data_IF_629468430746
#
_entry.id   IF_629468430746
#
_cell.length_a   1.000
_cell.length_b   1.000
_cell.length_c   1.000
_cell.angle_alpha   90.00
_cell.angle_beta   90.00
_cell.angle_gamma   90.00
#
_symmetry.space_group_name_H-M   'P 1'
#
loop_
_entity.id
_entity.type
_entity.pdbx_description
1 polymer ?
#
# COMPACT_ATOMS: atom_id res chain seq x y z
N UNK A 1 -6.12 -13.04 -3.71
CA UNK A 1 -7.75 -13.02 -3.85
C UNK A 1 -7.81 -12.88 -1.74
N UNK A 2 -7.28 -13.93 -1.11
CA UNK A 2 -7.26 -13.98 0.17
C UNK A 2 -6.17 -13.15 1.01
N UNK A 3 -5.07 -13.41 0.24
CA UNK A 3 -3.63 -12.64 0.62
C UNK A 3 -3.50 -11.17 0.30
N UNK A 4 -4.11 -10.85 -0.85
CA UNK A 4 -4.16 -9.60 -1.50
C UNK A 4 -4.56 -8.00 -0.82
N UNK A 5 -4.03 -7.37 -0.55
CA UNK A 5 -3.67 -6.89 0.33
C UNK A 5 -2.86 -5.12 -0.44
N UNK A 6 -3.94 -3.88 0.00
CA UNK A 6 -3.75 -2.34 -0.70
C UNK A 6 -3.33 -1.36 0.77
N UNK A 7 -1.93 -1.22 0.10
CA UNK A 7 -1.70 -0.07 1.17
C UNK A 7 -1.15 1.12 0.37
N UNK A 8 -2.44 2.47 0.85
CA UNK A 8 -2.24 3.30 0.07
C UNK A 8 -2.24 4.79 1.22
N UNK A 9 -1.27 6.06 0.59
CA UNK A 9 -1.51 7.48 1.21
C UNK A 9 -2.89 7.70 0.98
N UNK A 10 -3.70 7.61 0.16
CA UNK A 10 -5.19 8.25 -0.13
C UNK A 10 -5.96 7.75 1.15
N UNK A 11 -6.74 8.57 1.42
CA UNK A 11 -7.74 8.63 2.25
C UNK A 11 -8.54 7.65 2.45
N UNK A 12 -8.97 6.41 3.55
CA UNK A 12 -9.33 5.77 3.87
C UNK A 12 -10.74 5.28 3.62
N UNK A 13 -11.65 5.93 3.76
CA UNK A 13 -12.74 6.25 3.21
C UNK A 13 -12.93 5.49 1.64
N UNK A 14 -12.09 6.35 0.70
CA UNK A 14 -12.05 6.02 -0.85
C UNK A 14 -11.33 4.96 -1.13
N UNK A 15 -10.81 4.27 -0.61
CA UNK A 15 -9.69 2.89 -0.64
C UNK A 15 -10.81 1.67 -0.25
N UNK A 16 -11.39 2.04 1.06
CA UNK A 16 -12.49 0.74 1.23
C UNK A 16 -13.47 0.49 0.97
N UNK A 17 -14.01 1.62 -0.17
CA UNK A 17 -14.93 1.88 -0.79
C UNK A 17 -14.77 0.98 -2.08
N UNK A 18 -13.49 0.80 -2.74
CA UNK A 18 -12.47 0.38 -3.51
C UNK A 18 -12.52 -1.15 -3.57
N UNK A 19 -12.29 -1.43 -2.39
CA UNK A 19 -11.40 -2.59 -1.97
C UNK A 19 -12.61 -3.24 -1.98
N UNK A 20 -13.86 -3.10 -1.17
CA UNK A 20 -15.14 -3.94 -1.01
C UNK A 20 -15.62 -4.01 -2.03
N UNK A 21 -15.96 -3.17 -3.48
CA UNK A 21 -16.40 -4.21 -4.47
C UNK A 21 -15.68 -5.04 -5.41
N UNK A 22 -14.11 -5.09 -5.24
CA UNK A 22 -13.04 -5.91 -6.06
C UNK A 22 -13.55 -7.08 -5.48
N UNK A 23 -13.13 -7.38 -3.39
CA UNK A 23 -13.68 -8.46 -2.92
C UNK A 23 -12.52 -8.47 -1.84
N UNK A 24 -11.49 -7.38 -2.23
CA UNK A 24 -9.94 -7.36 -1.29
C UNK A 24 -10.49 -7.06 0.59
N UNK A 25 -10.13 -7.81 1.06
CA UNK A 25 -10.13 -7.53 2.71
C UNK A 25 -9.56 -7.10 3.26
N UNK A 26 -8.44 -6.52 2.56
CA UNK A 26 -7.72 -6.23 3.60
C UNK A 26 -7.09 -5.18 2.94
N UNK A 27 -7.00 -3.93 3.40
CA UNK A 27 -6.75 -2.05 3.38
C UNK A 27 -6.17 -1.32 4.34
N UNK A 28 -4.95 -0.92 4.28
CA UNK A 28 -4.30 -0.18 5.38
C UNK A 28 -4.14 1.59 4.23
N UNK A 29 -4.52 2.31 4.86
CA UNK A 29 -4.82 3.93 4.46
C UNK A 29 -4.84 5.24 5.15
N UNK A 30 -4.33 5.86 4.66
CA UNK A 30 -4.85 7.15 5.12
C UNK A 30 -5.97 7.54 6.71
N UNK A 31 -6.17 7.89 7.51
CA UNK A 31 -7.26 8.62 8.20
C UNK A 31 -7.03 10.04 7.68
N UNK A 32 -8.62 10.08 7.16
CA UNK A 32 -8.85 11.47 6.78
C UNK A 32 -10.24 11.82 7.20
N UNK A 33 -10.33 13.30 8.01
CA UNK A 33 -11.82 13.53 8.18
C UNK A 33 -12.52 13.89 7.28
N UNK A 34 -13.62 13.18 6.42
CA UNK A 34 -14.34 13.18 5.34
C UNK A 34 -14.72 15.47 5.09
N UNK A 35 -14.34 15.90 5.86
CA UNK A 35 -15.44 16.72 5.89
C UNK A 35 -14.54 17.66 5.76
N UNK A 36 -13.16 17.80 6.77
CA UNK A 36 -12.39 19.02 6.70
C UNK A 36 -11.18 18.49 5.83
N UNK A 37 -11.07 17.49 5.65
CA UNK A 37 -9.38 16.96 4.65
C UNK A 37 -8.21 16.85 5.71
N UNK A 38 -8.61 16.79 6.78
CA UNK A 38 -7.19 17.10 7.74
C UNK A 38 -6.85 15.34 8.36
N UNK A 39 -5.81 15.47 8.19
CA UNK A 39 -5.10 13.89 8.69
C UNK A 39 -5.75 13.56 9.88
N UNK A 40 -5.94 12.55 10.56
CA UNK A 40 -5.84 12.48 11.85
C UNK A 40 -5.07 10.92 11.73
N UNK A 41 -3.91 11.10 12.69
CA UNK A 41 -2.24 10.44 12.68
C UNK A 41 -1.28 10.86 11.36
N UNK A 42 -0.27 9.51 11.25
CA UNK A 42 0.54 9.56 10.72
C UNK A 42 0.37 9.19 8.86
N UNK A 43 0.57 10.01 7.98
CA UNK A 43 0.14 9.89 6.66
C UNK A 43 1.09 8.28 5.89
N UNK A 44 0.61 7.64 5.30
CA UNK A 44 0.59 6.39 4.87
C UNK A 44 1.70 6.19 3.67
N UNK A 45 3.24 6.95 3.93
CA UNK A 45 4.12 7.16 2.96
C UNK A 45 5.28 6.58 3.69
N UNK A 46 5.59 5.92 2.59
CA UNK A 46 7.41 5.74 2.82
C UNK A 46 7.35 4.40 3.86
N UNK A 47 8.17 4.71 4.69
CA UNK A 47 8.30 3.50 6.09
C UNK A 47 7.18 3.14 7.07
N UNK A 48 6.15 4.59 7.22
CA UNK A 48 4.87 4.03 7.31
C UNK A 48 3.82 3.48 7.05
N UNK A 49 4.31 2.71 5.78
CA UNK A 49 3.69 1.75 4.89
C UNK A 49 4.11 0.11 5.08
N UNK A 50 5.39 0.20 5.69
CA UNK A 50 5.97 -0.89 6.29
C UNK A 50 5.85 -1.53 7.59
N UNK A 51 5.46 -0.09 8.53
CA UNK A 51 4.97 -0.17 10.13
C UNK A 51 3.63 -0.61 9.87
N UNK A 52 2.87 -0.21 9.48
CA UNK A 52 1.37 -0.64 8.86
C UNK A 52 1.70 -2.16 8.62
N UNK A 53 1.83 -2.51 7.51
CA UNK A 53 1.77 -3.69 6.98
C UNK A 53 2.52 -4.65 8.56
N UNK A 54 3.84 -4.10 9.18
CA UNK A 54 4.19 -5.27 9.98
C UNK A 54 3.48 -5.35 11.24
N UNK A 55 2.28 -4.17 11.41
CA UNK A 55 1.76 -4.65 12.55
C UNK A 55 0.46 -5.57 12.65
N UNK A 56 0.26 -5.91 11.15
CA UNK A 56 -0.85 -6.73 10.79
C UNK A 56 -0.23 -8.04 10.39
N UNK A 57 0.95 -8.01 9.89
CA UNK A 57 1.72 -9.29 9.15
C UNK A 57 2.78 -9.59 9.54
N UNK A 58 3.69 -8.87 10.94
CA UNK A 58 4.49 -8.66 11.27
C UNK A 58 5.67 -9.21 10.30
N UNK A 59 6.68 -10.30 10.37
CA UNK A 59 7.30 -10.02 9.37
C UNK A 59 7.31 -11.24 8.34
N UNK A 60 5.79 -11.18 7.84
CA UNK A 60 4.91 -12.15 6.81
C UNK A 60 5.80 -11.63 5.14
N UNK A 61 6.50 -12.53 4.50
CA UNK A 61 7.21 -12.03 3.40
C UNK A 61 6.13 -11.47 2.63
N UNK A 62 6.15 -11.01 2.06
CA UNK A 62 5.40 -9.99 0.77
C UNK A 62 6.12 -10.94 -0.66
N UNK A 63 4.97 -11.72 -1.56
CA UNK A 63 5.72 -12.66 -2.44
C UNK A 63 5.67 -11.43 -4.10
N UNK A 64 4.71 -10.56 -3.92
CA UNK A 64 4.61 -9.83 -4.98
C UNK A 64 4.42 -8.12 -4.94
N UNK A 65 4.77 -7.38 -4.87
CA UNK A 65 4.63 -5.77 -4.36
C UNK A 65 4.72 -5.02 -5.86
N UNK A 66 3.63 -4.30 -5.82
CA UNK A 66 2.95 -3.35 -7.03
C UNK A 66 3.19 -1.97 -6.99
N UNK A 67 3.69 -0.94 -7.30
CA UNK A 67 3.62 0.60 -7.13
C UNK A 67 3.61 0.81 -8.11
N UNK A 68 2.87 2.14 -8.44
CA UNK A 68 3.05 3.25 -9.64
C UNK A 68 4.29 4.50 -8.92
N UNK A 69 5.01 3.95 -7.69
CA UNK A 69 5.39 5.53 -6.99
C UNK A 69 7.23 4.92 -6.40
N UNK A 70 7.80 5.55 -6.58
CA UNK A 70 9.04 5.41 -5.69
C UNK A 70 9.05 5.83 -4.01
N UNK A 71 7.98 6.68 -3.86
CA UNK A 71 7.42 6.53 -2.32
C UNK A 71 7.59 5.08 -1.43
N UNK A 72 7.15 4.16 -2.21
CA UNK A 72 7.02 2.81 -1.72
C UNK A 72 8.53 2.37 -1.55
N UNK A 73 9.09 2.44 -1.94
CA UNK A 73 10.57 1.73 -2.35
C UNK A 73 10.78 0.93 -0.64
N UNK A 74 10.39 1.32 0.65
CA UNK A 74 10.39 0.43 1.30
C UNK A 74 9.53 -0.53 1.74
N UNK A 75 8.54 -0.67 0.96
CA UNK A 75 7.35 -1.86 0.86
C UNK A 75 8.32 -2.63 -0.30
N UNK A 76 8.77 -1.96 -1.54
CA UNK A 76 9.31 -3.36 -2.29
C UNK A 76 10.67 -3.64 -2.06
N UNK A 77 12.02 -3.48 -1.11
CA UNK A 77 12.90 -3.85 -0.25
C UNK A 77 12.40 -5.01 0.32
N UNK A 78 11.06 -5.20 1.08
CA UNK A 78 11.02 -6.00 1.71
C UNK A 78 10.40 -7.24 0.90
N UNK A 79 9.93 -6.98 -0.29
CA UNK A 79 9.25 -7.95 -1.30
C UNK A 79 10.26 -8.81 -1.60
N UNK A 80 9.85 -9.95 -2.05
CA UNK A 80 10.60 -11.46 -3.07
C UNK A 80 10.82 -10.59 -4.67
N UNK A 81 9.52 -10.50 -4.77
CA UNK A 81 9.35 -9.95 -6.07
C UNK A 81 8.88 -7.82 -6.24
N UNK A 82 9.48 -6.92 -7.05
CA UNK A 82 8.86 -6.14 -7.29
C UNK A 82 8.77 -5.65 -8.26
N UNK A 83 7.29 -4.30 -8.49
CA UNK A 83 7.20 -4.44 -9.88
C UNK A 83 6.38 -2.43 -10.19
N UNK A 84 7.45 -1.78 -10.43
CA UNK A 84 7.08 -0.87 -10.82
C UNK A 84 6.22 -0.64 -12.05
N UNK A 85 4.19 -0.43 -11.81
CA UNK A 85 3.40 0.04 -12.83
C UNK A 85 3.68 1.37 -13.58
N UNK A 86 4.05 0.98 -14.75
CA UNK A 86 3.82 2.45 -15.67
C UNK A 86 2.74 2.23 -16.73
N UNK A 87 1.97 3.13 -16.53
CA UNK A 87 0.60 2.35 -17.36
C UNK A 87 0.01 1.01 -17.38
N UNK A 88 -0.07 0.20 -18.23
CA UNK A 88 -0.06 -0.52 -18.44
C UNK A 88 0.91 -1.65 -18.43
N UNK A 89 1.82 -1.47 -18.17
CA UNK A 89 3.46 -2.02 -17.82
C UNK A 89 4.06 -1.95 -16.51
N UNK A 90 4.50 -3.58 -16.62
CA UNK A 90 5.26 -4.08 -15.20
C UNK A 90 6.65 -4.07 -15.55
N UNK A 91 7.35 -3.29 -15.44
CA UNK A 91 8.95 -3.13 -14.87
C UNK A 91 9.49 -3.38 -13.47
N UNK A 92 10.65 -4.32 -13.40
CA UNK A 92 11.58 -4.83 -12.39
C UNK A 92 11.45 -3.50 -11.87
N UNK A 93 11.53 -3.10 -10.10
CA UNK A 93 11.84 -2.84 -9.61
C UNK A 93 13.40 -2.24 -9.59
N UNK A 94 13.75 -0.94 -10.02
CA UNK A 94 15.24 -0.66 -10.21
C UNK A 94 15.84 -0.13 -7.91
N UNK A 95 16.15 -1.29 -8.33
CA UNK A 95 17.10 -1.66 -6.84
C UNK A 95 18.52 -0.39 -6.87
N UNK A 96 18.22 0.86 -7.00
CA UNK A 96 19.47 2.03 -6.78
C UNK A 96 19.68 1.73 -4.94
#
# INVERSE_FOLDING_TARGET
KEGDVVISASPEFLIQSFCKKVGIKTCMASLVDIHTGIYSGLNCHGEEKVRRYREVFDDTKIENFYSDSYSDTPLARIAENAYLVKEDNLLPWDKK
#
